data_IF_209338889009
#
_entry.id   IF_209338889009
#
_cell.length_a   1.000
_cell.length_b   1.000
_cell.length_c   1.000
_cell.angle_alpha   90.00
_cell.angle_beta   90.00
_cell.angle_gamma   90.00
#
_symmetry.space_group_name_H-M   'P 1'
#
loop_
_entity.id
_entity.type
_entity.pdbx_description
1 polymer ?
#
# COMPACT_ATOMS: atom_id res chain seq x y z
N UNK A 1 12.06 25.88 -28.18
CA UNK A 1 13.33 25.21 -27.40
C UNK A 1 12.18 23.83 -26.80
N UNK A 2 10.96 23.09 -27.67
CA UNK A 2 10.53 22.37 -26.57
C UNK A 2 10.22 21.08 -27.27
N UNK A 3 11.14 21.10 -28.49
CA UNK A 3 11.33 19.90 -29.56
C UNK A 3 11.92 18.92 -28.99
N UNK A 4 13.17 19.66 -28.87
CA UNK A 4 14.19 18.76 -28.52
C UNK A 4 14.47 17.79 -27.17
N UNK A 5 14.01 18.13 -26.30
CA UNK A 5 13.78 17.30 -25.07
C UNK A 5 12.97 16.49 -25.20
N UNK A 6 11.80 16.42 -26.14
CA UNK A 6 10.48 15.13 -26.94
C UNK A 6 11.52 14.48 -27.06
N UNK A 7 12.56 14.31 -28.27
CA UNK A 7 13.41 13.42 -29.10
C UNK A 7 14.55 12.29 -27.73
N UNK A 8 14.88 13.25 -27.15
CA UNK A 8 16.20 12.39 -25.81
C UNK A 8 15.08 11.42 -24.94
N UNK A 9 13.76 11.32 -24.62
CA UNK A 9 13.11 10.46 -23.86
C UNK A 9 12.71 9.38 -24.67
N UNK A 10 13.01 9.60 -25.92
CA UNK A 10 12.35 8.14 -26.99
C UNK A 10 13.38 7.50 -27.36
N UNK A 11 14.47 7.51 -27.73
CA UNK A 11 15.91 6.95 -27.58
C UNK A 11 16.72 6.36 -27.05
N UNK A 12 15.97 6.52 -25.91
CA UNK A 12 16.94 6.12 -24.84
C UNK A 12 16.66 4.30 -24.13
N UNK A 13 17.00 3.85 -24.35
CA UNK A 13 17.23 1.80 -24.22
C UNK A 13 17.78 2.16 -22.70
N UNK A 14 17.87 3.07 -21.96
CA UNK A 14 18.01 2.94 -20.59
C UNK A 14 17.37 2.20 -19.13
N UNK A 15 17.55 1.04 -19.47
CA UNK A 15 17.75 0.88 -17.88
C UNK A 15 18.46 0.41 -17.15
N UNK A 16 19.75 1.82 -17.17
CA UNK A 16 20.89 1.13 -15.86
C UNK A 16 20.90 3.38 -15.65
N UNK A 17 20.06 3.64 -14.40
CA UNK A 17 20.54 4.19 -13.54
C UNK A 17 22.19 4.88 -13.59
N UNK A 18 23.00 6.08 -13.18
CA UNK A 18 23.82 6.22 -13.67
C UNK A 18 24.50 5.54 -12.19
N UNK A 19 24.26 5.42 -11.41
CA UNK A 19 24.73 4.91 -10.16
C UNK A 19 25.18 3.46 -10.55
N UNK A 20 24.48 2.55 -11.24
CA UNK A 20 24.60 1.34 -11.75
C UNK A 20 25.46 1.08 -12.99
N UNK A 21 25.66 2.45 -13.39
CA UNK A 21 27.21 1.97 -14.51
C UNK A 21 28.53 1.62 -14.36
N UNK A 22 28.41 2.37 -12.58
CA UNK A 22 30.34 2.14 -12.20
C UNK A 22 30.37 1.07 -12.00
N UNK A 23 29.83 -0.12 -12.18
CA UNK A 23 30.08 -1.61 -11.75
C UNK A 23 30.44 -2.74 -13.00
N UNK A 24 29.58 -2.83 -14.01
CA UNK A 24 29.84 -3.91 -14.40
C UNK A 24 30.38 -3.78 -16.14
N UNK A 25 31.49 -3.66 -16.51
CA UNK A 25 32.21 -3.89 -17.90
C UNK A 25 33.14 -5.10 -18.29
N UNK A 26 32.59 -6.12 -18.60
CA UNK A 26 32.86 -7.17 -19.60
C UNK A 26 32.04 -8.32 -19.51
N UNK A 27 32.22 -8.70 -20.64
CA UNK A 27 31.28 -10.12 -21.55
C UNK A 27 30.15 -9.43 -21.93
N UNK A 28 29.83 -9.61 -24.02
CA UNK A 28 30.71 -10.60 -24.66
C UNK A 28 29.41 -11.01 -25.69
N UNK A 29 29.62 -10.69 -26.71
CA UNK A 29 28.42 -10.77 -27.99
C UNK A 29 28.04 -12.19 -28.47
N UNK A 30 26.87 -12.60 -28.29
CA UNK A 30 26.75 -13.31 -29.82
C UNK A 30 25.19 -13.35 -30.85
N UNK A 31 24.79 -12.41 -30.85
CA UNK A 31 23.78 -13.42 -32.48
C UNK A 31 22.70 -14.10 -32.38
N UNK A 32 21.63 -13.88 -32.46
CA UNK A 32 20.84 -15.29 -33.75
C UNK A 32 19.32 -14.67 -34.01
N UNK A 33 19.19 -14.19 -35.70
CA UNK A 33 18.39 -13.65 -36.12
C UNK A 33 17.24 -14.84 -36.75
N UNK A 34 16.10 -14.86 -36.50
CA UNK A 34 14.86 -15.54 -37.89
C UNK A 34 13.69 -14.79 -37.74
N UNK A 35 12.94 -14.44 -38.43
CA UNK A 35 11.77 -14.08 -38.75
C UNK A 35 10.13 -14.67 -38.34
N UNK A 36 8.93 -13.67 -38.72
CA UNK A 36 7.51 -14.03 -38.74
C UNK A 36 7.13 -13.82 -39.50
N UNK A 37 6.06 -14.97 -39.65
CA UNK A 37 4.66 -14.86 -40.40
C UNK A 37 4.12 -15.96 -40.64
N UNK A 38 2.57 -16.00 -40.13
CA UNK A 38 1.33 -16.25 -40.97
C UNK A 38 0.10 -15.74 -40.49
N UNK A 39 -0.85 -15.50 -41.48
CA UNK A 39 -2.78 -15.32 -41.17
C UNK A 39 -3.19 -16.23 -40.81
N UNK A 40 -4.23 -15.61 -40.05
CA UNK A 40 -5.75 -16.13 -40.98
C UNK A 40 -6.57 -15.80 -39.71
N UNK A 41 -8.20 -15.40 -40.46
CA UNK A 41 -9.32 -15.41 -39.89
C UNK A 41 -10.51 -16.85 -39.33
N UNK A 42 -10.70 -16.07 -38.44
CA UNK A 42 -12.70 -16.40 -38.46
C UNK A 42 -13.06 -16.09 -37.07
N UNK A 43 -14.46 -15.72 -37.45
CA UNK A 43 -15.44 -15.20 -36.44
C UNK A 43 -16.36 -15.97 -36.42
N UNK A 44 -16.76 -16.73 -34.96
CA UNK A 44 -17.69 -17.03 -34.39
C UNK A 44 -17.97 -16.88 -33.06
N UNK A 45 -19.77 -16.22 -32.86
CA UNK A 45 -19.88 -16.08 -32.04
C UNK A 45 -20.99 -17.28 -31.29
N UNK A 46 -20.71 -17.59 -29.95
CA UNK A 46 -21.83 -18.39 -29.09
C UNK A 46 -21.42 -18.48 -28.24
N UNK A 47 -22.29 -18.63 -27.24
CA UNK A 47 -22.55 -18.89 -25.58
C UNK A 47 -21.86 -20.19 -24.99
N UNK A 48 -20.93 -20.16 -24.09
CA UNK A 48 -21.43 -21.56 -23.50
C UNK A 48 -20.73 -20.60 -21.97
N UNK A 49 -21.46 -21.34 -21.10
CA UNK A 49 -21.41 -21.20 -19.70
C UNK A 49 -20.42 -22.62 -18.87
N UNK A 50 -18.99 -21.88 -18.39
CA UNK A 50 -18.66 -22.73 -17.69
C UNK A 50 -17.53 -21.88 -16.78
N UNK A 51 -18.23 -21.88 -15.26
CA UNK A 51 -17.57 -23.12 -14.34
C UNK A 51 -16.27 -23.60 -14.22
N UNK A 52 -15.57 -23.01 -14.46
CA UNK A 52 -14.41 -23.56 -14.16
C UNK A 52 -13.46 -22.62 -12.83
N UNK A 53 -12.41 -22.86 -11.71
CA UNK A 53 -12.00 -22.72 -10.55
C UNK A 53 -10.75 -21.96 -11.11
N UNK A 54 -10.48 -20.45 -10.66
CA UNK A 54 -9.63 -19.94 -11.34
C UNK A 54 -9.24 -19.22 -10.19
N UNK A 55 -10.03 -19.04 -8.70
CA UNK A 55 -9.50 -18.20 -7.37
C UNK A 55 -8.27 -18.40 -6.97
N UNK A 56 -7.39 -19.50 -7.38
CA UNK A 56 -6.44 -19.57 -6.93
C UNK A 56 -5.02 -18.78 -7.71
N UNK A 57 -5.12 -18.10 -8.92
CA UNK A 57 -4.22 -17.11 -9.49
C UNK A 57 -4.92 -15.74 -9.32
N UNK A 58 -5.79 -15.19 -8.51
CA UNK A 58 -6.34 -14.06 -8.54
C UNK A 58 -5.68 -13.32 -7.28
N UNK A 59 -5.15 -13.73 -6.55
CA UNK A 59 -4.81 -12.55 -5.39
C UNK A 59 -3.43 -12.37 -5.37
N UNK A 60 -2.63 -12.72 -6.66
CA UNK A 60 -1.34 -12.17 -6.54
C UNK A 60 -1.06 -10.39 -7.53
N UNK A 61 -2.15 -9.70 -8.13
CA UNK A 61 -2.27 -8.72 -8.99
C UNK A 61 -3.07 -7.56 -7.65
N UNK A 62 -1.57 -6.95 -8.11
CA UNK A 62 -1.41 -5.71 -7.43
C UNK A 62 -1.88 -4.54 -8.06
N UNK A 63 -3.07 -4.30 -8.05
CA UNK A 63 -4.37 -3.75 -9.51
C UNK A 63 -5.20 -3.02 -8.05
N UNK A 64 -4.48 -2.47 -7.09
CA UNK A 64 -5.27 -2.08 -6.32
C UNK A 64 -5.10 -0.19 -6.40
N UNK A 65 -4.29 0.41 -7.22
CA UNK A 65 -4.45 1.94 -7.88
C UNK A 65 -6.03 2.01 -8.93
N UNK A 66 -6.43 0.90 -9.01
CA UNK A 66 -8.07 0.53 -9.84
C UNK A 66 -9.01 0.37 -9.12
N UNK A 67 -9.17 1.04 -7.57
CA UNK A 67 -10.36 2.04 -7.75
C UNK A 67 -10.92 1.78 -6.61
N UNK A 68 -11.02 2.89 -5.18
CA UNK A 68 -11.76 2.78 -4.17
C UNK A 68 -13.53 2.93 -5.04
N UNK A 69 -13.40 2.62 -6.36
CA UNK A 69 -14.92 2.17 -6.81
C UNK A 69 -15.21 0.78 -6.19
N UNK A 70 -14.18 -0.50 -5.95
CA UNK A 70 -13.98 -1.55 -5.48
C UNK A 70 -14.87 -1.87 -4.13
N UNK A 71 -14.81 -0.30 -3.55
CA UNK A 71 -15.53 -0.23 -1.93
C UNK A 71 -16.51 0.14 -1.85
N UNK A 72 -17.28 0.58 -2.72
CA UNK A 72 -18.75 0.97 -2.97
C UNK A 72 -19.31 -0.35 -3.22
N UNK A 73 -19.36 -1.09 -3.87
CA UNK A 73 -19.72 -2.85 -4.68
C UNK A 73 -19.19 -3.75 -3.22
N UNK A 74 -18.28 -3.57 -2.40
CA UNK A 74 -18.40 -4.60 -1.47
C UNK A 74 -18.52 -4.04 0.36
N UNK A 75 -19.01 -2.62 -0.25
CA UNK A 75 -19.99 -2.45 1.30
C UNK A 75 -21.05 -2.77 1.11
N UNK A 76 -21.78 -2.64 -0.53
CA UNK A 76 -23.38 -3.18 -0.54
C UNK A 76 -23.47 -4.42 -0.46
N UNK A 77 -22.33 -5.15 -0.46
CA UNK A 77 -22.96 -7.11 -0.09
C UNK A 77 -22.74 -6.74 1.65
N UNK A 78 -24.19 -6.86 2.41
CA UNK A 78 -24.83 -6.81 3.55
C UNK A 78 -24.29 -8.13 3.94
N UNK A 79 -23.55 -9.17 4.12
CA UNK A 79 -23.30 -10.29 4.89
C UNK A 79 -21.94 -10.15 5.63
N UNK A 80 -22.17 -9.40 6.96
CA UNK A 80 -21.20 -9.53 8.24
C UNK A 80 -22.47 -10.02 8.82
N UNK A 81 -21.68 -11.47 8.71
CA UNK A 81 -22.34 -12.69 8.93
C UNK A 81 -21.97 -13.17 10.14
N UNK A 82 -22.35 -12.94 11.77
CA UNK A 82 -21.44 -13.54 12.16
C UNK A 82 -21.37 -15.34 12.60
N UNK A 83 -22.11 -15.63 11.78
CA UNK A 83 -21.82 -17.20 11.32
C UNK A 83 -20.66 -17.76 10.64
N UNK A 84 -20.15 -16.46 9.74
CA UNK A 84 -19.45 -16.93 8.74
C UNK A 84 -17.72 -16.64 10.20
N UNK A 85 -17.95 -15.83 10.79
CA UNK A 85 -16.82 -15.89 11.72
C UNK A 85 -16.63 -17.17 12.68
N UNK A 86 -17.64 -17.69 13.38
CA UNK A 86 -17.00 -18.85 14.03
C UNK A 86 -16.79 -19.68 13.55
N UNK A 87 -17.25 -20.19 11.78
CA UNK A 87 -16.36 -21.14 11.29
C UNK A 87 -15.22 -20.85 10.88
N UNK A 88 -14.86 -19.33 10.36
CA UNK A 88 -13.67 -19.08 10.33
C UNK A 88 -12.76 -19.01 11.53
N UNK A 89 -13.28 -18.86 12.66
CA UNK A 89 -12.27 -19.51 13.77
C UNK A 89 -12.12 -20.71 13.98
N UNK A 90 -13.25 -21.39 13.83
CA UNK A 90 -12.79 -22.81 14.05
C UNK A 90 -11.67 -23.73 13.00
N UNK A 91 -11.82 -22.92 11.76
CA UNK A 91 -11.00 -23.67 10.91
C UNK A 91 -9.42 -22.62 10.97
N UNK A 92 -9.36 -21.54 10.90
CA UNK A 92 -7.88 -20.66 12.26
C UNK A 92 -7.45 -21.84 12.96
N UNK A 93 -8.47 -21.88 13.93
CA UNK A 93 -8.05 -22.83 14.81
C UNK A 93 -7.09 -24.18 14.45
N UNK A 94 -7.77 -25.27 13.37
CA UNK A 94 -7.09 -26.48 12.95
C UNK A 94 -5.84 -26.19 12.19
N UNK A 95 -5.99 -25.09 11.03
CA UNK A 95 -4.73 -24.51 10.81
C UNK A 95 -3.68 -24.26 11.27
N UNK A 96 -3.93 -23.74 12.17
CA UNK A 96 -2.86 -23.58 13.45
C UNK A 96 -2.29 -24.71 14.02
N UNK A 97 -2.74 -25.60 14.01
CA UNK A 97 -2.91 -26.82 14.40
C UNK A 97 -1.62 -27.66 13.48
N UNK A 98 -2.19 -27.70 12.14
CA UNK A 98 -1.65 -28.12 11.05
C UNK A 98 -0.15 -27.40 11.32
N UNK A 99 -0.17 -26.45 11.02
CA UNK A 99 1.20 -25.17 11.04
C UNK A 99 2.46 -25.28 12.04
N UNK A 100 1.65 -25.46 13.06
CA UNK A 100 2.83 -26.29 14.37
C UNK A 100 3.17 -27.55 14.23
N UNK A 101 2.11 -28.61 13.88
CA UNK A 101 2.31 -30.08 13.54
C UNK A 101 3.28 -29.95 12.03
N UNK A 102 4.59 -29.79 12.11
CA UNK A 102 5.31 -30.12 10.64
C UNK A 102 5.60 -31.24 10.37
N UNK A 103 5.26 -32.09 11.20
CA UNK A 103 5.97 -33.57 11.30
C UNK A 103 4.92 -34.12 10.25
N UNK A 104 5.67 -34.65 9.32
CA UNK A 104 4.72 -35.26 8.32
C UNK A 104 4.05 -34.58 6.87
N UNK A 105 3.84 -33.12 7.19
CA UNK A 105 3.43 -32.32 6.45
C UNK A 105 4.52 -32.24 5.40
N UNK A 106 3.59 -32.34 3.80
CA UNK A 106 4.37 -32.37 2.67
C UNK A 106 4.22 -31.10 1.87
N UNK A 107 4.66 -30.35 1.21
CA UNK A 107 5.08 -29.06 0.82
C UNK A 107 3.45 -28.79 0.32
N UNK A 108 2.59 -29.29 -0.32
CA UNK A 108 1.26 -29.14 -0.89
C UNK A 108 0.46 -28.18 0.18
N UNK A 109 0.68 -29.69 1.65
CA UNK A 109 -0.54 -29.23 2.61
C UNK A 109 0.63 -28.15 3.82
N UNK A 110 1.44 -27.48 3.16
CA UNK A 110 1.75 -26.60 4.10
C UNK A 110 1.39 -25.10 3.44
N UNK A 111 1.28 -25.39 2.31
CA UNK A 111 0.85 -24.24 0.80
C UNK A 111 -0.87 -24.24 1.44
N UNK A 112 -1.45 -25.37 1.49
CA UNK A 112 -2.88 -25.18 1.47
C UNK A 112 -3.21 -24.76 3.06
N UNK A 113 -2.30 -25.13 3.63
CA UNK A 113 -2.44 -24.35 5.67
C UNK A 113 -2.18 -23.26 5.36
N UNK A 114 -1.22 -22.78 4.86
CA UNK A 114 -0.56 -20.92 4.79
C UNK A 114 -1.99 -20.61 4.27
N UNK A 115 -2.48 -21.02 3.25
CA UNK A 115 -3.69 -20.02 2.33
C UNK A 115 -4.69 -20.24 2.82
N UNK A 116 -5.10 -21.17 4.15
CA UNK A 116 -6.29 -20.74 4.79
C UNK A 116 -5.87 -20.36 5.93
N UNK A 117 -4.92 -20.17 6.46
CA UNK A 117 -4.55 -18.61 7.26
C UNK A 117 -4.43 -17.93 7.26
N UNK A 118 -3.89 -17.10 5.87
CA UNK A 118 -4.34 -16.10 4.91
C UNK A 118 -5.38 -15.44 4.97
N UNK A 119 -6.40 -16.69 4.58
CA UNK A 119 -8.04 -16.50 3.89
C UNK A 119 -8.49 -15.94 4.99
N UNK A 120 -8.10 -17.11 6.59
CA UNK A 120 -9.11 -16.67 7.71
C UNK A 120 -8.83 -15.23 7.95
N UNK A 121 -7.45 -15.00 8.11
CA UNK A 121 -7.14 -13.60 8.73
C UNK A 121 -7.09 -11.98 7.68
N UNK A 122 -7.05 -12.53 6.42
CA UNK A 122 -7.20 -11.41 5.90
C UNK A 122 -8.72 -10.92 5.80
N UNK A 123 -9.88 -12.07 6.12
CA UNK A 123 -11.20 -11.73 6.38
C UNK A 123 -12.04 -10.99 7.66
N UNK A 124 -11.27 -11.28 8.79
CA UNK A 124 -11.68 -11.48 9.64
C UNK A 124 -10.56 -11.35 10.93
N UNK A 125 -10.77 -10.62 12.13
CA UNK A 125 -10.14 -10.15 12.87
C UNK A 125 -10.47 -11.10 13.86
N UNK A 126 -9.36 -12.11 14.47
CA UNK A 126 -9.42 -13.35 15.02
C UNK A 126 -8.17 -13.51 16.08
N UNK A 127 -8.21 -12.11 16.57
CA UNK A 127 -6.70 -12.11 17.51
C UNK A 127 -6.93 -12.81 18.40
N UNK A 128 -7.90 -13.48 19.33
CA UNK A 128 -8.27 -14.54 20.22
C UNK A 128 -7.81 -15.58 20.02
N UNK A 129 -7.96 -15.93 18.81
CA UNK A 129 -6.97 -17.49 18.49
C UNK A 129 -5.98 -17.55 18.05
N UNK A 130 -5.17 -16.03 18.26
CA UNK A 130 -3.67 -16.60 18.13
C UNK A 130 -2.76 -16.12 19.68
N UNK A 131 -3.70 -15.78 20.51
CA UNK A 131 -3.44 -15.59 21.72
C UNK A 131 -2.80 -16.77 22.54
N UNK A 132 -1.62 -16.21 22.96
CA UNK A 132 -0.03 -17.62 23.53
C UNK A 132 -0.24 -18.45 22.33
N UNK A 133 0.23 -18.09 21.00
CA UNK A 133 0.41 -18.90 20.04
C UNK A 133 1.29 -18.28 18.93
N UNK A 134 1.83 -17.25 18.95
CA UNK A 134 1.85 -15.59 17.87
C UNK A 134 3.63 -16.45 17.88
N UNK A 135 4.38 -16.59 18.99
CA UNK A 135 5.49 -16.95 18.87
C UNK A 135 6.05 -18.41 18.25
N UNK A 136 5.12 -19.17 18.42
CA UNK A 136 5.05 -20.70 17.95
C UNK A 136 4.81 -20.71 16.38
N UNK A 137 3.66 -19.14 16.12
CA UNK A 137 3.18 -19.57 14.14
C UNK A 137 4.50 -18.59 14.14
N UNK A 138 5.11 -17.25 14.49
CA UNK A 138 6.23 -16.89 14.11
C UNK A 138 7.60 -17.87 13.35
N UNK A 139 7.77 -18.80 14.22
CA UNK A 139 8.57 -19.68 14.38
C UNK A 139 8.17 -20.44 13.05
N UNK A 140 7.10 -21.26 12.79
CA UNK A 140 6.82 -22.02 11.76
C UNK A 140 6.71 -21.07 10.34
N UNK A 141 6.10 -19.56 10.43
CA UNK A 141 6.43 -19.21 8.83
C UNK A 141 8.16 -18.58 8.80
N UNK A 142 9.06 -18.46 10.01
CA UNK A 142 10.07 -18.32 9.62
C UNK A 142 10.69 -19.55 9.46
N UNK A 143 10.69 -20.80 9.46
CA UNK A 143 10.69 -21.97 9.01
C UNK A 143 10.39 -22.28 7.53
N UNK A 144 9.21 -21.60 7.14
CA UNK A 144 8.53 -21.76 5.92
C UNK A 144 9.52 -21.02 4.78
N UNK A 145 9.32 -20.18 5.04
CA UNK A 145 10.28 -18.68 4.56
C UNK A 145 11.78 -19.28 3.94
N UNK A 146 12.58 -19.70 5.25
CA UNK A 146 14.47 -19.98 5.22
C UNK A 146 14.27 -21.54 4.22
N UNK A 147 13.43 -21.71 4.47
CA UNK A 147 13.71 -22.85 3.04
C UNK A 147 12.86 -23.28 1.95
N UNK A 148 12.40 -22.34 1.58
CA UNK A 148 12.22 -21.34 -0.17
C UNK A 148 11.98 -22.71 -0.87
N UNK A 149 10.68 -23.86 0.26
CA UNK A 149 10.61 -24.75 -0.84
C UNK A 149 10.14 -25.29 -2.07
N UNK A 150 8.92 -23.69 -2.48
CA UNK A 150 8.54 -23.34 -3.44
C UNK A 150 8.08 -21.86 -3.12
N UNK A 151 8.12 -20.76 -4.11
CA UNK A 151 7.35 -19.52 -4.12
C UNK A 151 6.25 -19.37 -3.23
N UNK A 152 5.09 -20.07 -3.73
CA UNK A 152 3.90 -20.28 -3.03
C UNK A 152 3.90 -20.24 -1.53
N UNK A 153 4.38 -21.17 -1.20
CA UNK A 153 4.94 -21.73 0.40
C UNK A 153 5.40 -20.42 0.73
N UNK A 154 6.07 -19.59 0.12
CA UNK A 154 7.09 -18.49 0.49
C UNK A 154 6.33 -17.47 1.08
N UNK A 155 5.50 -17.10 0.06
CA UNK A 155 4.83 -15.83 -0.58
C UNK A 155 3.62 -15.72 0.85
N UNK A 156 3.03 -16.90 0.93
CA UNK A 156 2.08 -17.30 1.99
C UNK A 156 2.64 -16.92 3.12
N UNK A 157 3.77 -17.64 3.47
CA UNK A 157 4.22 -17.69 4.52
C UNK A 157 4.74 -16.31 4.91
N UNK A 158 5.46 -15.02 4.24
CA UNK A 158 5.51 -13.99 4.16
C UNK A 158 4.29 -12.79 4.83
N UNK A 159 3.13 -13.61 3.80
CA UNK A 159 1.96 -12.55 4.26
C UNK A 159 1.16 -12.98 5.34
N UNK A 160 1.30 -14.68 6.01
CA UNK A 160 0.93 -14.54 6.94
C UNK A 160 1.81 -13.80 8.19
N UNK A 161 3.16 -14.06 8.12
CA UNK A 161 3.78 -13.54 9.26
C UNK A 161 3.37 -11.41 9.43
N UNK A 162 3.04 -10.89 8.09
CA UNK A 162 2.35 -9.86 8.08
C UNK A 162 0.97 -9.68 8.82
N UNK A 163 0.26 -10.55 8.48
CA UNK A 163 -1.38 -10.70 8.93
C UNK A 163 -1.04 -11.14 10.24
N UNK A 164 0.02 -11.97 11.02
CA UNK A 164 -0.16 -12.15 12.60
C UNK A 164 0.26 -10.31 13.15
N UNK A 165 0.98 -9.88 12.24
CA UNK A 165 1.49 -8.88 13.21
C UNK A 165 0.22 -7.38 12.70
N UNK A 166 -0.66 -7.60 12.08
CA UNK A 166 -1.53 -6.19 11.80
C UNK A 166 -2.42 -6.97 13.22
N UNK A 167 -2.76 -8.25 12.97
CA UNK A 167 -4.08 -8.44 13.97
C UNK A 167 -3.32 -8.96 15.44
N UNK A 168 -2.62 -9.14 15.91
CA UNK A 168 -1.92 -9.23 17.31
C UNK A 168 -0.90 -8.43 17.73
N UNK A 169 -1.01 -7.56 18.41
CA UNK A 169 0.10 -6.63 19.18
C UNK A 169 0.52 -6.95 19.98
N UNK A 170 1.76 -7.63 19.53
CA UNK A 170 2.93 -8.22 20.12
C UNK A 170 4.16 -6.79 19.63
N UNK A 171 4.73 -6.93 20.78
CA UNK A 171 5.77 -5.52 20.93
C UNK A 171 7.21 -6.19 20.57
N UNK A 172 7.52 -7.59 20.47
CA UNK A 172 8.81 -8.33 19.96
C UNK A 172 8.70 -9.29 18.94
N UNK A 173 7.24 -9.14 18.05
CA UNK A 173 7.46 -9.47 16.51
C UNK A 173 8.57 -9.02 15.53
N UNK A 174 8.61 -7.81 15.19
CA UNK A 174 9.25 -6.90 14.41
C UNK A 174 10.64 -7.26 15.24
N UNK A 175 11.32 -7.46 15.67
CA UNK A 175 13.02 -7.63 16.63
C UNK A 175 13.29 -9.49 16.13
N UNK A 176 11.87 -10.12 16.77
CA UNK A 176 12.05 -11.70 16.25
C UNK A 176 12.54 -12.10 14.71
N UNK A 177 11.70 -11.11 13.77
CA UNK A 177 11.48 -11.37 12.21
C UNK A 177 12.13 -10.71 10.97
N UNK A 178 13.01 -9.62 11.67
CA UNK A 178 13.57 -8.58 10.93
C UNK A 178 14.81 -9.14 10.10
N UNK A 179 15.81 -10.05 10.86
CA UNK A 179 16.57 -10.19 9.87
C UNK A 179 16.20 -11.33 9.42
N UNK A 180 14.98 -11.86 9.19
CA UNK A 180 14.80 -12.98 8.38
C UNK A 180 13.78 -12.57 7.25
N UNK A 181 13.46 -11.67 7.16
CA UNK A 181 12.49 -10.76 6.35
C UNK A 181 13.72 -9.83 5.38
N UNK A 182 14.83 -9.25 6.39
CA UNK A 182 16.02 -8.46 5.66
C UNK A 182 16.24 -9.53 4.34
N UNK A 183 16.75 -10.47 5.18
CA UNK A 183 17.40 -12.06 4.50
C UNK A 183 16.73 -12.20 2.73
N UNK A 184 15.50 -12.50 3.28
CA UNK A 184 14.62 -13.28 2.36
C UNK A 184 14.65 -11.74 1.14
N UNK A 185 14.20 -10.86 1.36
CA UNK A 185 14.77 -8.99 0.27
C UNK A 185 16.16 -9.54 -0.08
N UNK A 186 16.99 -9.45 -0.11
CA UNK A 186 18.86 -9.88 -0.27
C UNK A 186 19.10 -11.29 -1.44
N UNK A 187 18.65 -12.29 -0.02
CA UNK A 187 19.10 -13.67 -0.52
C UNK A 187 17.76 -14.37 -1.51
N UNK A 188 16.73 -13.86 -1.50
CA UNK A 188 15.99 -15.05 -2.34
C UNK A 188 16.31 -15.36 -4.18
N UNK A 189 16.18 -16.14 -4.65
CA UNK A 189 15.80 -16.27 -6.65
C UNK A 189 14.78 -15.73 -6.91
N UNK A 190 13.38 -15.49 -6.18
CA UNK A 190 12.61 -14.87 -6.79
C UNK A 190 12.15 -13.59 -6.25
N UNK A 191 12.24 -12.74 -7.97
CA UNK A 191 11.78 -11.57 -7.24
C UNK A 191 10.08 -11.23 -6.84
N UNK A 192 9.48 -12.32 -6.59
CA UNK A 192 8.16 -12.06 -6.06
C UNK A 192 8.18 -12.26 -5.09
N UNK A 193 9.15 -13.36 -4.32
CA UNK A 193 9.41 -13.47 -2.93
C UNK A 193 10.43 -12.26 -2.46
N UNK A 194 11.02 -11.41 -2.95
CA UNK A 194 11.54 -10.36 -2.83
C UNK A 194 10.27 -9.34 -2.39
N UNK A 195 9.54 -8.94 -3.21
CA UNK A 195 8.64 -7.97 -3.52
C UNK A 195 7.46 -8.50 -2.46
N UNK A 196 7.08 -9.66 -2.09
CA UNK A 196 6.22 -10.13 -1.03
C UNK A 196 6.80 -9.75 0.59
N UNK A 197 8.33 -10.03 0.46
CA UNK A 197 8.96 -10.10 1.92
C UNK A 197 9.37 -8.58 2.41
N UNK A 198 9.63 -7.71 1.05
CA UNK A 198 9.26 -5.63 1.04
C UNK A 198 8.16 -5.61 1.85
N UNK A 199 6.65 -6.35 1.25
CA UNK A 199 5.51 -5.26 1.87
C UNK A 199 5.29 -6.27 3.41
N UNK A 200 6.00 -7.31 3.70
CA UNK A 200 5.76 -8.14 5.03
C UNK A 200 6.69 -7.22 6.21
N UNK A 201 8.05 -6.89 5.89
CA UNK A 201 8.75 -6.16 6.50
C UNK A 201 8.08 -4.45 6.83
N UNK A 202 7.49 -4.39 5.32
CA UNK A 202 6.97 -2.92 6.01
C UNK A 202 5.56 -2.70 7.01
N UNK A 203 4.59 -3.90 7.21
CA UNK A 203 3.77 -4.45 7.80
C UNK A 203 4.01 -4.46 9.33
N UNK A 204 5.34 -5.72 9.25
CA UNK A 204 6.07 -6.00 10.57
C UNK A 204 6.86 -4.89 11.39
N UNK A 205 7.27 -3.87 10.90
CA UNK A 205 8.10 -3.01 11.59
C UNK A 205 6.92 -2.08 11.78
N UNK A 206 5.73 -1.30 11.16
CA UNK A 206 4.59 -0.51 11.57
C UNK A 206 3.83 -1.26 12.68
N UNK A 207 3.26 -2.53 12.80
CA UNK A 207 2.85 -3.10 13.67
C UNK A 207 3.26 -3.77 14.73
N UNK A 208 4.68 -4.36 14.25
CA UNK A 208 5.13 -5.49 15.09
C UNK A 208 6.17 -5.05 16.40
N UNK A 209 5.74 -3.95 17.09
CA UNK A 209 6.66 -3.01 17.63
C UNK A 209 7.65 -2.22 17.56
N UNK A 210 8.39 -2.12 17.05
CA UNK A 210 9.35 -1.59 16.26
C UNK A 210 9.41 -0.01 16.61
N UNK A 211 10.67 0.61 17.15
CA UNK A 211 10.83 2.14 17.27
C UNK A 211 10.93 2.82 15.66
N UNK A 212 11.41 4.22 16.02
CA UNK A 212 11.15 5.26 15.00
C UNK A 212 12.43 5.60 14.46
N UNK A 213 13.31 4.61 15.03
CA UNK A 213 15.15 4.46 14.52
C UNK A 213 15.10 3.32 13.37
N UNK A 214 14.28 2.17 13.85
CA UNK A 214 14.39 1.12 13.20
C UNK A 214 13.36 1.05 11.82
N UNK A 215 12.26 2.10 12.03
CA UNK A 215 11.61 2.52 10.88
C UNK A 215 12.55 3.46 9.61
N UNK A 216 13.11 4.17 9.90
CA UNK A 216 14.11 5.21 9.41
C UNK A 216 15.02 3.85 9.10
N UNK A 217 15.84 2.89 9.49
CA UNK A 217 16.90 2.12 9.12
C UNK A 217 16.26 1.24 7.80
N UNK A 218 14.64 0.88 8.54
CA UNK A 218 13.62 0.16 7.10
C UNK A 218 13.94 0.82 5.84
N UNK A 219 13.31 2.31 6.20
CA UNK A 219 13.02 3.11 4.96
C UNK A 219 14.46 3.51 4.14
N UNK A 220 15.92 4.22 4.89
CA UNK A 220 17.01 3.69 4.38
C UNK A 220 17.57 2.30 3.19
N UNK A 221 17.05 1.18 3.94
CA UNK A 221 16.91 -0.11 3.01
C UNK A 221 16.01 0.03 1.71
N UNK A 222 14.80 0.39 2.36
CA UNK A 222 14.30 0.61 0.42
C UNK A 222 14.64 1.47 -0.35
N UNK A 223 15.07 2.73 0.30
CA UNK A 223 15.55 3.48 -0.62
C UNK A 223 16.76 3.29 -1.57
N UNK A 224 17.69 2.52 -0.88
CA UNK A 224 19.08 1.53 -1.47
C UNK A 224 18.47 0.95 -2.65
N UNK A 225 17.13 0.30 -2.39
CA UNK A 225 16.44 -0.77 -3.34
C UNK A 225 16.34 0.14 -4.57
N UNK A 226 15.52 1.45 -4.39
CA UNK A 226 14.76 2.08 -5.72
C UNK A 226 16.17 2.85 -6.31
N UNK A 227 17.05 3.18 -5.10
CA UNK A 227 18.03 3.95 -6.15
C UNK A 227 18.95 3.40 -6.89
N UNK A 228 18.92 1.80 -7.00
CA UNK A 228 19.53 0.74 -7.77
C UNK A 228 18.91 0.51 -9.00
N UNK A 229 17.32 0.25 -8.83
CA UNK A 229 15.99 0.10 -10.02
C UNK A 229 16.10 -1.76 -9.54
N UNK A 230 16.70 -2.07 -8.07
CA UNK A 230 16.53 -3.56 -7.64
C UNK A 230 17.67 -3.78 -7.68
N UNK A 231 18.99 -3.52 -8.08
CA UNK A 231 19.85 -4.31 -8.23
C UNK A 231 20.64 -4.13 -6.84
N UNK A 232 20.53 -3.57 -6.25
CA UNK A 232 21.00 -3.52 -4.59
C UNK A 232 20.77 -5.26 -3.65
N UNK A 233 19.70 -5.75 -4.14
CA UNK A 233 19.28 -7.01 -4.03
C UNK A 233 19.47 -8.00 -5.06
N UNK A 234 20.02 -7.80 -5.82
CA UNK A 234 20.10 -9.04 -6.99
C UNK A 234 18.72 -9.16 -7.76
N UNK A 235 17.69 -8.06 -7.51
CA UNK A 235 16.64 -7.90 -9.06
C UNK A 235 16.52 -6.56 -9.87
N UNK A 236 17.90 -7.04 -10.47
CA UNK A 236 17.87 -5.52 -11.59
C UNK A 236 16.55 -5.68 -12.90
N UNK A 237 16.16 -4.30 -12.57
CA UNK A 237 15.24 -3.68 -13.14
C UNK A 237 13.97 -4.31 -13.14
N UNK A 238 13.83 -5.01 -11.95
CA UNK A 238 12.13 -5.64 -11.61
C UNK A 238 11.48 -4.70 -10.98
N UNK A 239 10.60 -4.36 -12.12
CA UNK A 239 9.58 -3.07 -11.48
C UNK A 239 8.85 -3.60 -10.37
N UNK A 240 8.59 -5.27 -10.16
CA UNK A 240 7.79 -5.64 -9.05
C UNK A 240 8.77 -5.29 -7.87
N UNK A 241 9.74 -5.28 -7.62
CA UNK A 241 10.23 -5.05 -6.26
C UNK A 241 10.87 -3.58 -5.77
N UNK A 242 11.08 -3.14 -7.29
CA UNK A 242 10.97 -1.24 -7.11
C UNK A 242 9.46 -0.36 -6.44
N UNK A 243 8.72 -1.21 -7.50
CA UNK A 243 6.92 -0.66 -7.14
C UNK A 243 7.32 -1.24 -5.67
N UNK A 244 7.64 -2.32 -5.01
CA UNK A 244 7.06 -2.58 -3.48
C UNK A 244 8.38 -1.42 -2.50
N UNK A 245 9.45 -1.37 -3.21
CA UNK A 245 9.98 -0.38 -2.34
C UNK A 245 9.81 0.76 -1.83
N UNK A 246 8.95 1.41 -2.91
CA UNK A 246 8.59 2.71 -3.25
C UNK A 246 7.75 2.83 -1.93
N UNK A 247 5.96 2.19 -2.53
CA UNK A 247 4.80 1.98 -1.23
C UNK A 247 4.87 1.40 0.04
N UNK A 248 6.09 0.62 0.40
CA UNK A 248 6.57 0.29 1.60
C UNK A 248 7.08 1.68 2.19
N UNK A 249 8.05 2.46 1.29
CA UNK A 249 8.66 3.26 1.83
C UNK A 249 7.95 4.03 2.39
N UNK A 250 6.88 4.88 1.09
CA UNK A 250 5.92 5.79 1.60
C UNK A 250 4.76 5.78 2.61
N UNK A 251 4.69 4.31 2.78
CA UNK A 251 3.64 3.76 4.26
C UNK A 251 4.47 3.66 5.44
N UNK A 252 5.77 3.97 5.69
CA UNK A 252 6.88 4.15 6.64
C UNK A 252 6.59 5.74 6.93
N UNK A 253 7.35 6.23 6.14
CA UNK A 253 7.07 7.52 6.01
C UNK A 253 5.98 8.50 6.48
N UNK A 254 4.80 7.77 6.41
CA UNK A 254 3.71 7.88 6.64
C UNK A 254 3.70 8.03 9.08
N UNK A 255 4.48 6.90 9.49
CA UNK A 255 4.99 7.12 10.64
C UNK A 255 6.18 7.31 11.13
N UNK A 256 6.76 8.45 10.55
CA UNK A 256 7.81 9.01 11.24
C UNK A 256 7.15 10.23 10.88
N UNK A 257 7.48 11.87 12.07
CA UNK A 257 6.95 12.68 12.25
C UNK A 257 7.97 13.76 11.64
N UNK A 258 9.10 13.68 12.01
CA UNK A 258 10.16 14.23 10.87
C UNK A 258 10.63 14.00 9.81
N UNK A 259 10.89 14.10 9.00
CA UNK A 259 11.85 13.65 7.54
C UNK A 259 12.58 14.89 6.93
N UNK A 260 13.06 15.71 7.30
CA UNK A 260 13.98 16.79 7.04
C UNK A 260 15.11 16.42 6.61
N UNK A 261 15.54 15.39 6.93
CA UNK A 261 17.00 14.58 6.85
C UNK A 261 17.05 14.17 5.88
N UNK A 262 15.84 13.19 5.63
CA UNK A 262 15.73 12.09 4.41
C UNK A 262 15.21 12.59 3.44
N UNK A 263 14.63 13.87 3.48
CA UNK A 263 13.62 14.20 2.26
C UNK A 263 14.64 14.29 1.39
N UNK A 264 15.79 15.45 0.81
CA UNK A 264 16.41 15.46 0.28
C UNK A 264 17.08 14.24 -0.81
N UNK A 265 17.47 13.62 0.19
CA UNK A 265 18.31 12.20 -0.81
C UNK A 265 17.07 11.19 -1.45
N UNK A 266 15.52 11.21 -0.94
CA UNK A 266 14.44 10.75 -0.56
C UNK A 266 13.74 11.06 -2.52
N UNK A 267 13.71 12.23 -2.18
CA UNK A 267 13.23 13.23 -3.59
C UNK A 267 13.97 13.27 -4.75
N UNK A 268 15.48 13.30 -4.52
CA UNK A 268 16.17 12.89 -5.82
C UNK A 268 16.19 11.34 -6.51
N UNK A 269 16.05 10.50 -5.13
CA UNK A 269 15.96 9.14 -5.51
C UNK A 269 14.29 8.97 -6.85
N UNK A 270 13.16 9.91 -5.99
CA UNK A 270 12.01 9.21 -6.71
C UNK A 270 12.08 10.35 -8.24
N UNK A 271 12.67 11.19 -7.68
CA UNK A 271 12.70 12.21 -9.29
C UNK A 271 13.27 11.74 -10.43
N UNK A 272 14.19 10.85 -10.41
CA UNK A 272 14.93 9.54 -11.32
C UNK A 272 13.94 8.46 -11.31
N UNK A 273 13.43 7.86 -10.32
CA UNK A 273 12.52 6.90 -10.74
C UNK A 273 11.25 7.46 -11.47
N UNK A 274 11.03 8.63 -11.75
CA UNK A 274 9.81 9.54 -12.48
C UNK A 274 9.88 9.05 -14.18
N UNK A 275 11.61 9.08 -14.66
CA UNK A 275 11.62 8.30 -15.94
C UNK A 275 11.66 6.42 -15.87
N UNK A 276 11.36 5.94 -15.07
CA UNK A 276 11.11 4.81 -15.34
C UNK A 276 10.01 4.10 -16.13
N UNK A 277 10.19 3.17 -17.05
CA UNK A 277 8.80 2.79 -18.19
C UNK A 277 7.80 2.16 -17.76
N UNK A 278 7.66 1.63 -16.59
CA UNK A 278 6.69 1.19 -15.92
C UNK A 278 5.76 2.22 -15.00
N UNK A 279 4.85 2.07 -15.13
CA UNK A 279 3.79 2.95 -14.97
C UNK A 279 3.81 2.63 -12.94
N UNK A 280 3.65 2.24 -12.79
CA UNK A 280 3.18 1.36 -11.63
C UNK A 280 4.38 2.39 -10.29
N UNK A 281 5.83 2.24 -10.86
CA UNK A 281 6.97 2.79 -10.61
C UNK A 281 6.88 4.20 -10.42
N UNK A 282 6.64 4.77 -11.62
CA UNK A 282 6.46 6.20 -11.91
C UNK A 282 5.15 7.07 -11.20
N UNK A 283 4.66 6.05 -10.58
CA UNK A 283 3.00 6.25 -9.56
C UNK A 283 3.58 6.40 -8.51
N UNK A 284 4.19 5.37 -7.65
CA UNK A 284 4.58 5.25 -6.58
C UNK A 284 6.03 6.25 -6.41
N UNK A 285 6.61 6.31 -7.09
CA UNK A 285 7.46 7.72 -6.63
C UNK A 285 7.11 9.17 -6.63
N UNK A 286 6.18 8.89 -7.37
CA UNK A 286 5.07 10.50 -7.43
C UNK A 286 4.70 10.43 -6.32
N UNK A 287 3.84 9.61 -5.88
CA UNK A 287 3.28 9.02 -4.49
C UNK A 287 3.96 10.02 -3.40
N UNK A 288 5.28 9.32 -3.32
CA UNK A 288 5.87 9.64 -2.13
C UNK A 288 6.50 10.93 -2.10
N UNK A 289 6.86 11.71 -4.11
CA UNK A 289 7.21 13.09 -3.53
C UNK A 289 5.69 13.76 -3.14
N UNK A 290 5.22 13.88 -3.56
CA UNK A 290 3.75 14.23 -2.75
C UNK A 290 3.58 14.18 -1.74
N UNK A 291 3.89 13.08 -0.83
CA UNK A 291 3.70 12.91 0.61
C UNK A 291 4.91 13.82 1.23
N UNK A 292 6.07 13.69 0.93
CA UNK A 292 7.11 14.50 1.46
C UNK A 292 6.97 16.23 1.41
N UNK A 293 5.99 16.63 0.28
CA UNK A 293 5.48 17.94 0.51
C UNK A 293 4.65 17.91 1.15
N UNK A 294 3.91 17.45 1.14
CA UNK A 294 2.91 17.05 2.36
C UNK A 294 3.01 17.54 3.58
N UNK A 295 4.35 16.75 4.26
CA UNK A 295 4.82 16.94 5.42
C UNK A 295 5.44 17.95 5.70
N UNK A 296 6.42 18.50 4.91
CA UNK A 296 7.25 19.98 5.01
C UNK A 296 6.14 20.77 5.49
N UNK A 297 4.76 20.65 5.75
CA UNK A 297 3.75 21.63 6.57
C UNK A 297 3.55 20.77 7.70
N UNK A 298 3.24 21.47 8.91
CA UNK A 298 2.44 20.99 9.99
C UNK A 298 1.50 22.13 10.39
N UNK A 299 0.80 21.43 11.30
CA UNK A 299 -0.38 22.57 12.24
C UNK A 299 1.08 23.33 12.93
N UNK A 300 -0.10 24.30 13.15
CA UNK A 300 1.04 25.43 13.61
C UNK A 300 0.66 25.44 15.30
N UNK A 301 1.81 25.66 15.74
CA UNK A 301 1.85 25.69 17.20
C UNK A 301 1.85 26.84 18.12
N UNK A 302 1.71 26.52 19.36
CA UNK A 302 1.15 27.84 20.53
C UNK A 302 2.81 28.37 20.24
N UNK A 303 3.81 28.03 20.13
CA UNK A 303 5.06 28.46 19.92
C UNK A 303 5.82 29.36 18.66
N UNK A 304 4.65 29.26 17.80
CA UNK A 304 5.29 29.96 16.17
C UNK A 304 4.65 31.14 16.40
N UNK A 305 6.17 31.98 16.68
CA UNK A 305 5.87 33.30 16.52
C UNK A 305 4.99 33.40 15.13
N UNK A 306 4.25 34.10 15.35
CA UNK A 306 3.59 35.37 14.06
C UNK A 306 4.53 35.95 13.17
N UNK A 307 5.18 35.30 12.58
CA UNK A 307 5.78 35.71 11.47
C UNK A 307 4.99 36.86 10.49
N UNK A 308 5.03 37.60 10.76
CA UNK A 308 3.68 38.69 9.84
C UNK A 308 4.20 38.45 7.63
N UNK A 309 4.97 37.18 7.84
CA UNK A 309 5.71 37.48 6.36
C UNK A 309 4.73 35.81 5.78
N UNK A 310 4.27 34.84 5.97
CA UNK A 310 3.30 34.10 5.55
C UNK A 310 2.28 35.08 4.66
N UNK A 311 2.48 34.65 3.48
CA UNK A 311 1.49 35.22 2.02
C UNK A 311 0.13 35.10 2.91
N UNK A 312 -0.50 35.50 3.63
CA UNK A 312 -1.60 35.65 3.79
C UNK A 312 -2.62 35.53 2.44
N UNK A 313 -3.00 34.71 1.84
CA UNK A 313 -3.89 34.72 0.59
C UNK A 313 -5.22 35.35 1.09
N UNK A 314 -6.20 36.58 0.89
CA UNK A 314 -7.13 37.02 1.16
C UNK A 314 -7.96 35.83 1.08
N UNK A 315 -8.67 36.06 2.16
CA UNK A 315 -9.76 35.23 2.24
C UNK A 315 -11.10 35.33 1.05
N UNK A 316 -10.82 36.07 0.35
CA UNK A 316 -11.63 36.22 -0.95
C UNK A 316 -11.32 35.25 -1.95
N UNK A 317 -10.06 34.89 -1.67
CA UNK A 317 -9.55 33.84 -2.85
C UNK A 317 -9.59 32.17 -2.47
N UNK A 318 -10.06 31.96 -1.42
CA UNK A 318 -10.02 30.67 -0.71
C UNK A 318 -11.26 29.99 -0.94
N UNK A 319 -10.99 28.36 -1.95
CA UNK A 319 -12.21 27.72 -2.35
C UNK A 319 -13.12 27.64 -1.13
N UNK A 320 -14.30 28.32 -1.27
CA UNK A 320 -15.75 27.84 -0.26
C UNK A 320 -15.86 26.69 0.62
N UNK A 321 -15.18 25.79 0.51
CA UNK A 321 -15.55 24.25 1.53
C UNK A 321 -14.26 24.34 2.18
N UNK A 322 -13.12 24.69 2.31
CA UNK A 322 -11.83 24.68 3.66
C UNK A 322 -11.01 25.82 3.56
N UNK A 323 -11.59 27.36 4.09
CA UNK A 323 -10.43 27.95 4.30
C UNK A 323 -9.96 28.25 5.62
N UNK A 324 -10.67 27.71 6.45
CA UNK A 324 -9.36 27.41 7.49
C UNK A 324 -8.02 26.87 7.92
N UNK A 325 -8.22 25.92 7.02
CA UNK A 325 -7.02 24.70 7.28
C UNK A 325 -6.10 25.24 6.47
N UNK A 326 -5.92 25.95 5.32
CA UNK A 326 -4.91 26.35 4.58
C UNK A 326 -3.90 27.53 5.45
N UNK A 327 -4.58 28.79 6.29
CA UNK A 327 -4.14 29.58 7.09
C UNK A 327 -3.32 28.80 8.42
N UNK A 328 -3.59 27.37 8.54
CA UNK A 328 -3.19 26.66 9.76
C UNK A 328 -1.87 25.93 9.71
N UNK A 329 -1.52 25.97 8.40
CA UNK A 329 -0.18 25.07 8.12
C UNK A 329 1.02 25.75 8.10
N UNK A 330 1.95 25.44 8.82
CA UNK A 330 3.18 26.15 8.36
C UNK A 330 4.70 25.74 7.96
N UNK A 331 5.24 26.06 6.91
CA UNK A 331 6.42 25.46 6.21
C UNK A 331 7.54 25.09 7.47
N UNK A 332 7.48 23.93 7.31
CA UNK A 332 9.10 23.28 8.46
C UNK A 332 10.28 23.49 7.41
N UNK A 333 10.06 22.71 6.57
CA UNK A 333 11.64 22.91 5.57
C UNK A 333 11.13 22.58 4.15
N UNK A 334 12.05 22.55 3.56
CA UNK A 334 12.27 22.53 2.03
C UNK A 334 12.87 20.80 1.69
N UNK A 335 12.09 20.18 1.37
CA UNK A 335 11.53 19.03 0.49
C UNK A 335 13.02 18.39 -0.68
N UNK A 336 13.12 19.73 -1.18
CA UNK A 336 14.16 19.17 -2.22
C UNK A 336 14.28 20.87 -2.32
N UNK A 337 15.59 20.84 -2.81
CA UNK A 337 16.64 22.01 -2.89
C UNK A 337 15.97 22.69 -4.56
N UNK A 338 15.55 21.80 -5.71
CA UNK A 338 14.91 22.47 -7.13
C UNK A 338 13.50 21.93 -7.16
N UNK A 339 12.84 22.10 -6.31
CA UNK A 339 11.24 22.32 -6.40
C UNK A 339 10.79 22.19 -8.09
N UNK A 340 11.43 23.31 -8.96
CA UNK A 340 10.97 23.61 -9.96
C UNK A 340 11.38 22.84 -10.93
N UNK A 341 12.25 21.56 -10.81
CA UNK A 341 12.66 20.56 -11.64
C UNK A 341 11.52 19.34 -11.62
N UNK A 342 10.75 19.23 -10.09
CA UNK A 342 10.47 18.51 -9.78
C UNK A 342 9.12 18.89 -10.12
N UNK A 343 8.45 19.93 -9.95
CA UNK A 343 7.11 20.63 -10.56
C UNK A 343 7.14 20.35 -12.34
N UNK A 344 8.22 20.66 -12.98
CA UNK A 344 8.50 20.08 -14.47
C UNK A 344 7.75 18.60 -14.73
N UNK A 345 8.92 18.15 -13.78
CA UNK A 345 9.04 16.42 -14.37
C UNK A 345 7.13 15.78 -14.03
N UNK A 346 7.04 16.17 -12.69
CA UNK A 346 5.60 15.85 -12.78
C UNK A 346 3.97 16.52 -13.36
N UNK A 347 4.35 17.43 -13.83
CA UNK A 347 3.44 18.31 -14.57
C UNK A 347 3.78 17.93 -16.20
N UNK A 348 5.33 17.48 -17.02
CA UNK A 348 5.27 16.75 -18.10
C UNK A 348 4.42 15.20 -17.79
N UNK A 349 4.34 14.57 -17.00
CA UNK A 349 3.94 13.18 -16.69
C UNK A 349 1.71 13.49 -16.73
N UNK A 350 1.52 14.39 -16.08
CA UNK A 350 -0.02 14.50 -15.61
C UNK A 350 -0.61 14.92 -17.22
N UNK A 351 0.63 15.65 -18.00
CA UNK A 351 0.36 15.67 -19.45
C UNK A 351 0.64 14.70 -20.67
N UNK A 352 1.59 13.97 -20.30
CA UNK A 352 1.99 12.93 -21.18
C UNK A 352 1.15 12.27 -22.41
N UNK A 353 1.56 12.31 -23.58
CA UNK A 353 0.97 12.17 -24.69
C UNK A 353 1.26 11.47 -25.72
N UNK A 354 1.97 10.28 -25.29
CA UNK A 354 2.45 9.14 -26.31
C UNK A 354 1.35 8.05 -26.42
N UNK A 355 1.89 7.70 -27.73
CA UNK A 355 0.81 6.32 -28.35
C UNK A 355 1.88 5.02 -27.92
N UNK A 356 3.04 4.69 -27.55
CA UNK A 356 3.55 3.70 -27.29
C UNK A 356 2.47 3.23 -26.16
N UNK A 357 2.26 3.77 -25.01
CA UNK A 357 2.05 3.65 -24.06
C UNK A 357 0.98 2.99 -24.20
N UNK A 358 -0.01 2.08 -22.90
CA UNK A 358 -0.82 1.30 -22.67
C UNK A 358 -2.03 2.31 -22.33
N UNK A 359 -2.90 2.44 -22.74
CA UNK A 359 -4.31 3.33 -22.50
C UNK A 359 -4.66 3.52 -20.70
N UNK A 360 -4.74 2.17 -20.33
CA UNK A 360 -4.96 1.73 -19.08
C UNK A 360 -3.62 2.86 -18.19
N UNK A 361 -3.00 2.44 -18.55
CA UNK A 361 -1.12 3.39 -17.80
C UNK A 361 -1.19 4.74 -17.97
N UNK A 362 -1.74 5.55 -19.18
CA UNK A 362 -1.61 6.73 -19.32
C UNK A 362 -2.91 7.21 -18.55
N UNK A 363 -4.00 6.82 -18.46
CA UNK A 363 -4.99 6.81 -17.61
C UNK A 363 -4.46 7.30 -16.64
N UNK A 364 -3.55 6.30 -16.00
CA UNK A 364 -2.98 6.56 -14.38
C UNK A 364 -2.56 6.91 -14.18
N UNK A 365 -1.65 7.49 -14.66
CA UNK A 365 -0.99 8.92 -14.72
C UNK A 365 -1.02 9.92 -14.71
N UNK A 366 -2.37 9.88 -15.79
CA UNK A 366 -2.88 11.46 -15.63
C UNK A 366 -3.77 11.65 -14.87
N UNK A 367 -4.16 10.77 -13.90
CA UNK A 367 -4.73 10.98 -12.41
C UNK A 367 -3.70 11.04 -11.94
N UNK A 368 -3.03 10.34 -11.54
CA UNK A 368 -2.17 10.65 -10.11
C UNK A 368 -1.62 11.85 -10.51
N UNK A 369 -0.54 12.17 -11.42
CA UNK A 369 0.67 12.80 -11.70
C UNK A 369 -0.71 14.68 -11.59
N UNK A 370 -2.01 14.65 -12.02
CA UNK A 370 -2.77 16.20 -12.06
C UNK A 370 -2.94 16.49 -10.26
N UNK A 371 -2.98 15.04 -9.17
CA UNK A 371 -3.01 15.70 -7.91
C UNK A 371 -1.88 15.67 -7.98
N UNK A 372 -0.58 15.32 -8.25
CA UNK A 372 0.84 15.25 -7.71
C UNK A 372 0.83 16.58 -8.09
N UNK A 373 1.10 17.37 -8.99
CA UNK A 373 1.16 18.16 -9.28
C UNK A 373 0.80 19.55 -8.80
N UNK A 374 -0.16 19.36 -8.45
CA UNK A 374 -1.30 20.73 -7.18
C UNK A 374 -0.83 20.13 -5.71
N UNK A 375 0.18 19.00 -5.48
CA UNK A 375 0.17 19.20 -4.10
C UNK A 375 1.64 19.89 -4.27
N UNK A 376 2.67 19.43 -5.39
CA UNK A 376 3.91 20.13 -5.48
C UNK A 376 4.00 21.41 -5.52
N UNK A 377 3.03 22.25 -6.43
CA UNK A 377 2.84 23.74 -6.32
C UNK A 377 2.48 24.23 -5.51
N UNK A 378 1.43 23.64 -4.39
CA UNK A 378 0.65 24.10 -3.04
C UNK A 378 0.49 23.17 -1.95
N UNK A 379 1.29 22.63 -1.45
CA UNK A 379 1.46 21.40 -0.63
C UNK A 379 0.26 21.56 0.43
N UNK A 380 -0.12 22.34 1.15
CA UNK A 380 -0.95 22.82 1.99
C UNK A 380 -2.78 22.07 1.48
N UNK A 381 -2.61 22.07 0.03
CA UNK A 381 -4.00 21.30 -0.47
C UNK A 381 -3.81 19.72 0.16
N UNK A 382 -2.91 19.16 0.02
CA UNK A 382 -2.91 18.02 0.36
C UNK A 382 -3.38 17.08 -1.23
N UNK A 383 -3.76 16.02 -0.96
CA UNK A 383 -4.58 15.32 -1.80
C UNK A 383 -5.47 15.73 -2.72
N UNK A 384 -5.91 15.97 -3.58
CA UNK A 384 -7.10 16.44 -4.48
C UNK A 384 -7.23 15.68 -5.15
N UNK A 385 -8.93 15.05 -5.61
CA UNK A 385 -9.59 14.09 -6.37
C UNK A 385 -10.39 14.61 -7.10
N UNK A 386 -10.64 15.18 -8.56
CA UNK A 386 -11.78 15.49 -9.07
C UNK A 386 -12.74 14.53 -8.83
N UNK A 387 -12.68 13.88 -7.92
CA UNK A 387 -13.78 13.04 -7.74
C UNK A 387 -13.91 12.91 -6.62
N UNK A 388 -14.10 14.11 -5.91
CA UNK A 388 -14.51 13.70 -3.96
C UNK A 388 -15.40 12.85 -3.58
N UNK A 389 -16.20 12.25 -4.17
CA UNK A 389 -16.37 11.09 -3.70
C UNK A 389 -16.07 9.69 -3.77
N UNK A 390 -14.70 9.75 -4.69
CA UNK A 390 -14.15 8.13 -5.13
C UNK A 390 -12.95 8.81 -3.54
N UNK A 391 -13.11 9.63 -2.81
CA UNK A 391 -12.00 9.49 -1.41
C UNK A 391 -12.86 9.33 0.01
N UNK A 392 -14.18 8.93 -0.37
CA UNK A 392 -15.09 8.71 0.89
C UNK A 392 -15.28 6.84 0.68
N UNK A 393 -14.51 6.52 1.98
CA UNK A 393 -14.43 5.04 2.47
C UNK A 393 -15.57 5.41 3.50
N UNK A 394 -16.76 4.78 2.77
CA UNK A 394 -18.40 4.80 3.55
C UNK A 394 -18.22 3.36 4.15
N UNK A 395 -18.33 4.01 5.74
CA UNK A 395 -18.84 2.31 6.60
C UNK A 395 -20.17 2.57 7.45
N UNK A 396 -20.40 1.59 6.58
CA UNK A 396 -22.35 1.62 6.97
C UNK A 396 -23.07 2.83 7.12
N UNK A 397 -23.66 3.45 8.35
CA UNK A 397 -24.65 4.05 8.06
C UNK A 397 -23.65 5.15 9.56
N UNK A 398 -22.80 4.51 9.77
CA UNK A 398 -22.17 5.30 11.27
C UNK A 398 -20.63 6.06 11.23
N UNK A 399 -20.52 5.97 9.79
CA UNK A 399 -18.66 6.96 9.22
C UNK A 399 -18.69 7.13 8.17
N UNK A 400 -18.03 7.69 7.37
CA UNK A 400 -17.45 7.92 6.49
C UNK A 400 -15.65 8.49 6.92
N UNK A 401 -14.89 7.21 6.12
CA UNK A 401 -12.96 8.22 6.17
C UNK A 401 -13.34 8.87 4.75
N UNK A 402 -13.24 10.48 4.86
CA UNK A 402 -12.29 10.96 4.11
C UNK A 402 -10.76 10.52 4.12
N UNK A 403 -10.36 10.21 3.29
CA UNK A 403 -9.28 10.01 2.25
C UNK A 403 -8.83 10.91 1.06
N UNK A 404 -7.84 12.57 2.92
CA UNK A 404 -8.22 13.54 2.27
C UNK A 404 -6.59 14.06 2.19
N UNK A 405 -5.83 13.19 2.55
CA UNK A 405 -4.62 13.42 2.56
C UNK A 405 -3.87 12.39 2.07
N UNK A 406 -2.06 12.34 1.75
CA UNK A 406 -1.51 11.46 0.93
C UNK A 406 -1.33 10.31 2.07
N UNK A 407 -0.45 11.14 3.58
CA UNK A 407 -0.88 9.94 4.25
C UNK A 407 -1.73 9.02 4.89
N UNK A 408 -3.31 9.21 4.82
CA UNK A 408 -4.30 8.81 4.46
C UNK A 408 -4.27 7.34 3.38
N UNK A 409 -3.83 8.25 2.12
CA UNK A 409 -3.90 7.25 1.14
C UNK A 409 -2.94 6.09 1.02
N UNK A 410 -1.66 6.48 1.32
CA UNK A 410 -0.92 5.39 1.50
C UNK A 410 -0.77 4.29 2.80
N UNK A 411 -1.59 4.49 3.96
CA UNK A 411 -1.52 3.69 4.45
C UNK A 411 -2.82 2.72 4.21
N UNK A 412 -3.88 3.64 3.79
CA UNK A 412 -5.04 2.76 3.13
C UNK A 412 -4.52 1.99 1.82
N UNK A 413 -3.78 2.39 1.36
CA UNK A 413 -3.07 1.11 0.12
C UNK A 413 -2.40 -0.14 0.79
N UNK A 414 -1.73 0.19 1.59
CA UNK A 414 -0.87 -0.57 2.26
C UNK A 414 -1.78 -1.92 3.32
N UNK A 415 -2.53 -1.38 3.90
CA UNK A 415 -3.42 -2.01 4.74
C UNK A 415 -4.09 -2.98 3.99
N UNK A 416 -4.62 -2.11 2.45
CA UNK A 416 -6.04 -3.13 1.66
C UNK A 416 -5.30 -3.53 1.08
N UNK A 417 -3.54 -3.97 0.37
CA UNK A 417 -2.97 -4.81 0.23
C UNK A 417 -3.04 -5.72 0.93
N UNK A 418 -2.74 -5.84 2.45
CA UNK A 418 -2.93 -7.18 3.15
C UNK A 418 -4.26 -7.66 3.32
N UNK A 419 -5.22 -6.78 3.91
CA UNK A 419 -6.81 -6.98 4.02
C UNK A 419 -7.89 -6.98 2.62
N UNK A 420 -7.23 -6.68 1.88
CA UNK A 420 -8.40 -6.51 0.69
C UNK A 420 -9.52 -6.18 1.01
N UNK A 421 -10.78 -7.02 1.03
CA UNK A 421 -12.23 -6.45 1.18
C UNK A 421 -12.14 -6.62 2.89
N UNK A 422 -11.52 -7.55 3.35
CA UNK A 422 -11.68 -7.90 4.87
C UNK A 422 -11.43 -6.44 5.62
N UNK A 423 -10.68 -5.33 4.92
CA UNK A 423 -9.87 -4.27 5.58
C UNK A 423 -11.82 -3.96 6.46
N UNK A 424 -12.98 -4.17 5.86
CA UNK A 424 -13.98 -3.05 6.27
C UNK A 424 -14.29 -4.28 7.60
N UNK A 425 -14.15 -5.15 7.72
CA UNK A 425 -14.49 -6.30 8.87
C UNK A 425 -13.66 -6.23 9.88
N UNK A 426 -12.06 -6.57 9.64
CA UNK A 426 -11.04 -6.03 10.86
C UNK A 426 -11.55 -4.53 11.46
N UNK A 427 -11.80 -3.79 10.39
CA UNK A 427 -12.18 -2.35 11.25
C UNK A 427 -13.43 -2.24 12.00
N UNK A 428 -14.42 -3.07 11.59
CA UNK A 428 -16.06 -3.16 12.58
C UNK A 428 -15.43 -3.90 14.22
N UNK A 429 -14.89 -5.13 13.48
CA UNK A 429 -14.67 -6.27 14.80
C UNK A 429 -13.48 -5.88 15.43
N UNK A 430 -12.92 -4.35 15.20
CA UNK A 430 -12.48 -3.86 16.87
C UNK A 430 -10.91 -3.91 16.58
N UNK A 431 -10.06 -4.22 15.47
CA UNK A 431 -8.79 -4.19 15.37
C UNK A 431 -8.08 -2.97 15.27
N UNK A 432 -7.03 -2.83 16.78
CA UNK A 432 -7.03 -1.70 17.03
C UNK A 432 -5.66 -1.00 16.41
N UNK A 433 -4.75 -1.83 15.65
CA UNK A 433 -3.98 -1.44 14.70
C UNK A 433 -4.61 -0.41 13.59
N UNK A 434 -5.46 -1.35 13.15
CA UNK A 434 -6.45 -0.87 11.83
C UNK A 434 -7.33 0.77 12.15
N UNK A 435 -7.78 0.65 12.96
CA UNK A 435 -8.17 1.69 13.81
C UNK A 435 -7.17 3.25 13.78
N UNK A 436 -6.14 2.76 14.66
CA UNK A 436 -4.96 3.89 14.87
C UNK A 436 -4.29 4.05 13.49
N UNK A 437 -4.05 3.41 12.75
CA UNK A 437 -3.44 3.59 11.26
C UNK A 437 -4.38 4.57 10.33
N UNK A 438 -5.94 4.64 10.55
CA UNK A 438 -6.98 5.29 9.60
C UNK A 438 -7.91 5.54 10.02
N UNK A 439 -7.94 6.63 11.09
CA UNK A 439 -8.57 6.90 12.40
C UNK A 439 -10.46 7.98 11.33
N UNK A 440 -11.44 6.92 11.71
CA UNK A 440 -12.40 7.57 10.77
C UNK A 440 -13.45 8.89 11.89
N UNK A 441 -13.60 9.60 11.53
CA UNK A 441 -14.39 10.62 12.14
C UNK A 441 -16.02 10.00 12.15
N UNK A 442 -16.31 9.11 13.33
CA UNK A 442 -17.80 8.87 13.29
C UNK A 442 -18.89 10.02 13.28
N UNK A 443 -19.92 10.04 12.39
CA UNK A 443 -20.69 11.26 12.11
C UNK A 443 -21.73 10.30 13.87
N UNK A 444 -21.96 11.67 14.80
CA UNK A 444 -23.04 11.40 15.98
C UNK A 444 -23.84 11.28 14.75
N UNK A 445 -24.59 9.69 15.54
CA UNK A 445 -26.69 9.83 15.35
C UNK A 445 -27.20 10.81 15.56
N UNK A 446 -27.47 12.18 15.15
CA UNK A 446 -28.26 12.83 15.35
C UNK A 446 -27.80 14.20 15.11
N UNK A 447 -29.00 14.40 13.81
CA UNK A 447 -29.04 15.51 13.38
C UNK A 447 -28.61 15.84 12.08
N UNK A 448 -29.26 15.93 10.77
CA UNK A 448 -29.11 16.13 9.37
C UNK A 448 -28.50 15.50 8.47
N UNK A 449 -29.38 14.04 8.18
CA UNK A 449 -28.46 13.32 6.80
C UNK A 449 -29.25 13.64 5.64
N UNK A 450 -28.72 13.94 4.97
CA UNK A 450 -28.93 14.26 3.53
C UNK A 450 -29.11 13.29 2.85
N UNK A 451 -30.62 13.37 2.38
CA UNK A 451 -31.69 11.99 1.73
C UNK A 451 -31.03 11.32 0.49
N UNK A 452 -30.51 10.54 0.71
CA UNK A 452 -29.86 9.78 -0.81
C UNK A 452 -31.41 9.66 -1.42
N UNK A 453 -31.58 10.10 -2.43
CA UNK A 453 -33.02 10.18 -3.14
C UNK A 453 -32.96 8.83 -4.33
N UNK A 454 -33.22 7.99 -3.90
CA UNK A 454 -34.27 6.23 -4.60
C UNK A 454 -34.61 5.40 -3.12
N UNK A 455 -35.76 4.94 -3.94
CA UNK A 455 -36.56 3.46 -3.33
C UNK A 455 -37.42 4.30 -1.91
N UNK A 456 -38.41 4.92 -2.15
CA UNK A 456 -40.05 4.69 -1.37
C UNK A 456 -40.22 3.31 -1.81
N UNK A 457 -40.26 2.57 -0.71
CA UNK A 457 -41.30 1.47 -0.62
C UNK A 457 -40.67 -0.19 0.02
N UNK A 458 -41.53 -0.43 1.57
CA UNK A 458 -41.55 -1.42 1.21
C UNK A 458 -40.83 -2.21 2.67
N UNK A 459 -41.44 -2.01 4.12
CA UNK A 459 -41.50 -3.76 4.83
C UNK A 459 -40.36 -3.56 5.63
N UNK A 460 -40.88 -3.00 7.21
CA UNK A 460 -40.82 -3.81 8.40
C UNK A 460 -39.64 -5.15 8.62
N UNK A 461 -38.51 -5.25 9.47
CA UNK A 461 -38.58 -6.50 10.55
C UNK A 461 -37.03 -7.09 10.69
N UNK A 462 -35.96 -6.29 11.48
CA UNK A 462 -35.30 -7.38 12.43
C UNK A 462 -34.92 -6.05 13.15
N UNK A 463 -34.73 -6.16 14.29
CA UNK A 463 -33.68 -5.46 15.35
C UNK A 463 -32.63 -5.96 16.52
N UNK A 464 -31.58 -6.27 15.20
CA UNK A 464 -30.52 -6.86 16.01
C UNK A 464 -29.92 -5.77 16.93
N UNK A 465 -29.78 -6.01 18.35
CA UNK A 465 -28.93 -5.45 19.17
C UNK A 465 -27.65 -5.98 19.37
N UNK A 466 -26.64 -5.07 18.60
CA UNK A 466 -25.00 -4.85 18.86
C UNK A 466 -24.71 -4.83 20.37
N UNK A 467 -24.37 -5.71 20.78
CA UNK A 467 -23.68 -5.08 22.46
C UNK A 467 -22.62 -4.89 22.44
N UNK A 468 -22.30 -3.89 22.51
CA UNK A 468 -20.96 -3.06 23.36
C UNK A 468 -20.25 -4.12 23.77
N UNK A 469 -19.15 -5.07 23.13
CA UNK A 469 -18.03 -5.33 24.48
C UNK A 469 -16.97 -5.52 23.46
N UNK A 470 -16.35 -4.65 23.28
CA UNK A 470 -15.17 -3.85 22.43
C UNK A 470 -14.11 -4.59 24.21
N UNK A 471 -13.97 -6.17 23.86
CA UNK A 471 -12.39 -6.57 25.07
C UNK A 471 -11.36 -6.45 23.16
N UNK A 472 -10.18 -5.53 23.86
CA UNK A 472 -8.83 -5.73 23.49
C UNK A 472 -7.82 -7.05 23.79
N UNK A 473 -7.44 -7.46 22.92
CA UNK A 473 -6.48 -8.25 23.22
C UNK A 473 -5.09 -8.24 22.87
N UNK A 474 -4.30 -8.09 23.89
CA UNK A 474 -2.82 -6.99 23.78
C UNK A 474 -2.18 -8.42 24.70
N UNK A 475 -0.75 -8.26 24.18
CA UNK A 475 0.17 -9.29 24.93
C UNK A 475 0.29 -8.49 26.18
N UNK A 476 -0.15 -7.40 27.10
CA UNK A 476 -0.03 -6.54 28.45
C UNK A 476 -1.10 -6.41 29.31
N UNK A 477 -2.05 -7.95 28.80
CA UNK A 477 -3.29 -8.12 29.65
C UNK A 477 -2.64 -9.30 31.13
N UNK A 478 -1.70 -10.16 30.88
CA UNK A 478 -0.80 -10.28 32.13
C UNK A 478 0.66 -9.84 32.48
N UNK A 479 1.29 -9.30 32.90
CA UNK A 479 1.56 -9.05 34.15
C UNK A 479 1.33 -8.88 35.40
N UNK A 480 0.45 -9.11 35.85
CA UNK A 480 -0.13 -9.30 37.32
C UNK A 480 -0.67 -10.85 38.13
#
# INVERSE_FOLDING_TARGET
MHEDLRRRALESGKTVSNKAKSKQSSRGSSRGNSAPNSRSASRVQSRDVSDDEDLDKGNLSDDTTQSINSIDALLETDDINEQTSDVARQELSDVISQLLDRKGSNNKSREDALATYVKCLTSHYLAEVLYGRVQDLVNAFSRSIKAETSEKETTLALRAMALTAITFADSNLYETVAASLKRSISDSRSTAVKAAAIYAIGICVSFGGADEEEILDVMTFLLEIASSDGAFVDADDSAEVVTAALNTYGFLATQVEDLEQESEDAVATFLDQLDADDAKVQVSAGENIALLYEKCYTPREEDDESSSSDEEIPEDELPNDRPHMRSYLVKRYNPYHNTHEVLDKVTALASLSTKSMHRRDKKALHQSFASIAMTVQDPRLGLQSNNASKMVVRVHREGEMRVDKWWKLMRLHAIRRLLAGGFVNHYFEGNKQVLDALPMIMRGIGSSGMASPRKIGGNKGSKGKYRDVRRFVSADVTAA
#
